data_IF_010245454575
#
_entry.id   IF_010245454575
#
_cell.length_a   1.000
_cell.length_b   1.000
_cell.length_c   1.000
_cell.angle_alpha   90.00
_cell.angle_beta   90.00
_cell.angle_gamma   90.00
#
_symmetry.space_group_name_H-M   'P 1'
#
loop_
_entity.id
_entity.type
_entity.pdbx_description
1 polymer ?
#
# COMPACT_ATOMS: atom_id res chain seq x y z
N UNK A 1 -55.58 -44.88 97.22
CA UNK A 1 -54.50 -43.58 97.38
C UNK A 1 -53.25 -43.81 97.61
N UNK A 2 -52.38 -43.42 96.35
CA UNK A 2 -52.07 -42.35 96.30
C UNK A 2 -50.23 -42.00 96.93
N UNK A 3 -49.23 -42.33 96.14
CA UNK A 3 -48.35 -41.86 95.53
C UNK A 3 -47.47 -40.97 96.73
N UNK A 4 -46.19 -40.78 96.40
CA UNK A 4 -44.92 -40.28 95.61
C UNK A 4 -43.90 -39.81 96.83
N UNK A 5 -42.74 -39.34 96.45
CA UNK A 5 -42.32 -38.73 95.21
C UNK A 5 -40.48 -39.39 95.45
N UNK A 6 -39.77 -39.32 94.19
CA UNK A 6 -38.30 -39.46 94.13
C UNK A 6 -37.93 -38.64 93.12
N UNK A 7 -36.62 -37.55 93.49
CA UNK A 7 -36.00 -36.89 92.75
C UNK A 7 -35.03 -37.11 91.74
N UNK A 8 -34.64 -35.90 91.36
CA UNK A 8 -32.96 -35.50 90.57
C UNK A 8 -32.77 -36.04 89.16
N UNK A 9 -32.22 -34.73 88.67
CA UNK A 9 -30.84 -34.55 87.97
C UNK A 9 -31.19 -34.22 86.26
N UNK A 10 -30.59 -33.47 85.90
CA UNK A 10 -30.65 -32.83 84.69
C UNK A 10 -29.55 -33.19 83.52
N UNK A 11 -29.87 -33.94 82.51
CA UNK A 11 -28.72 -33.78 80.83
C UNK A 11 -29.64 -33.06 79.87
N UNK A 12 -28.64 -32.56 79.44
CA UNK A 12 -29.41 -31.64 78.15
C UNK A 12 -28.49 -31.84 77.17
N UNK A 13 -29.23 -33.40 75.96
CA UNK A 13 -29.01 -33.33 74.79
C UNK A 13 -30.09 -34.11 73.89
N UNK A 14 -30.58 -33.01 73.30
CA UNK A 14 -31.37 -32.76 72.17
C UNK A 14 -31.02 -34.17 71.09
N UNK A 15 -31.74 -35.03 70.51
CA UNK A 15 -31.75 -35.93 69.71
C UNK A 15 -31.79 -35.11 68.22
N UNK A 16 -31.15 -35.11 67.08
CA UNK A 16 -31.30 -35.06 66.09
C UNK A 16 -32.28 -35.20 64.79
N UNK A 17 -33.03 -34.64 64.55
CA UNK A 17 -34.34 -34.87 63.39
C UNK A 17 -33.50 -35.85 62.41
N UNK A 18 -34.14 -36.75 61.92
CA UNK A 18 -33.82 -37.51 60.64
C UNK A 18 -34.02 -36.52 59.61
N UNK A 19 -33.26 -36.69 58.64
CA UNK A 19 -33.80 -36.19 57.44
C UNK A 19 -34.56 -37.01 56.68
N UNK A 20 -35.76 -36.81 56.03
CA UNK A 20 -36.34 -37.04 55.11
C UNK A 20 -35.99 -37.49 53.78
N UNK A 21 -36.17 -38.97 53.28
CA UNK A 21 -36.14 -39.55 52.12
C UNK A 21 -35.74 -38.33 50.32
N UNK A 22 -34.76 -37.75 50.06
CA UNK A 22 -34.23 -37.12 48.80
C UNK A 22 -35.36 -37.63 47.71
N UNK A 23 -36.10 -36.78 46.90
CA UNK A 23 -36.72 -37.33 45.74
C UNK A 23 -35.49 -36.82 44.83
N UNK A 24 -34.97 -37.69 43.77
CA UNK A 24 -33.66 -37.41 43.07
C UNK A 24 -34.93 -36.97 41.43
N UNK A 25 -34.76 -35.73 41.49
CA UNK A 25 -35.13 -35.03 40.48
C UNK A 25 -33.95 -35.26 39.06
N UNK A 26 -33.90 -36.23 38.02
CA UNK A 26 -33.46 -35.97 37.03
C UNK A 26 -33.62 -34.98 36.20
N UNK A 27 -33.23 -33.68 36.28
CA UNK A 27 -33.64 -32.80 35.16
C UNK A 27 -32.51 -32.94 34.05
N UNK A 28 -32.64 -33.83 33.04
CA UNK A 28 -32.25 -33.89 31.82
C UNK A 28 -32.17 -32.33 31.16
N UNK A 29 -31.39 -31.50 31.16
CA UNK A 29 -31.22 -29.70 30.26
C UNK A 29 -31.24 -30.41 29.58
N UNK A 30 -31.82 -30.50 28.14
CA UNK A 30 -31.13 -31.12 26.90
C UNK A 30 -29.76 -30.01 26.37
N UNK A 31 -28.95 -30.09 26.19
CA UNK A 31 -27.50 -29.53 26.08
C UNK A 31 -28.12 -29.48 24.64
N UNK A 32 -28.97 -28.40 23.94
CA UNK A 32 -28.77 -27.87 22.71
C UNK A 32 -27.35 -27.02 21.83
N UNK A 33 -26.09 -28.03 21.41
CA UNK A 33 -25.26 -27.70 21.05
C UNK A 33 -25.88 -26.87 19.31
N UNK A 34 -25.92 -25.72 20.04
CA UNK A 34 -26.52 -24.50 18.82
C UNK A 34 -25.22 -24.18 18.58
N UNK A 35 -24.34 -24.74 17.70
CA UNK A 35 -23.26 -24.24 17.00
C UNK A 35 -23.54 -23.48 15.79
N UNK A 36 -23.38 -21.83 16.16
CA UNK A 36 -23.99 -21.08 14.94
C UNK A 36 -23.16 -21.62 13.39
N UNK A 37 -24.15 -22.11 12.21
CA UNK A 37 -23.14 -21.96 11.12
C UNK A 37 -22.59 -20.76 10.40
N UNK A 38 -21.35 -20.78 10.48
CA UNK A 38 -20.83 -19.52 9.82
C UNK A 38 -20.31 -20.04 8.36
N UNK A 39 -20.97 -19.40 7.30
CA UNK A 39 -20.87 -19.74 5.88
C UNK A 39 -19.05 -18.60 5.73
N UNK A 40 -18.64 -17.85 6.35
CA UNK A 40 -17.71 -17.30 6.45
C UNK A 40 -16.57 -16.98 7.53
N UNK A 41 -15.21 -16.96 7.58
CA UNK A 41 -14.37 -16.58 8.72
C UNK A 41 -12.91 -16.12 8.06
N UNK A 42 -12.05 -15.97 9.15
CA UNK A 42 -11.29 -15.83 8.19
C UNK A 42 -9.81 -15.84 9.34
N UNK A 43 -8.40 -16.14 8.77
CA UNK A 43 -7.09 -16.26 9.54
C UNK A 43 -6.37 -14.94 9.46
N UNK A 44 -5.98 -14.16 10.18
CA UNK A 44 -4.99 -13.11 10.12
C UNK A 44 -3.63 -14.47 10.49
N UNK A 45 -2.30 -14.19 9.52
CA UNK A 45 -1.51 -14.78 10.07
C UNK A 45 -0.45 -13.51 11.61
N UNK A 46 0.36 -14.55 12.42
CA UNK A 46 1.26 -13.37 12.80
C UNK A 46 2.00 -12.61 11.63
N UNK A 47 2.14 -11.39 12.70
CA UNK A 47 3.40 -10.37 11.77
C UNK A 47 4.18 -11.07 11.69
N UNK A 48 5.17 -11.14 10.11
CA UNK A 48 6.64 -11.77 10.22
C UNK A 48 7.60 -10.65 9.82
N UNK A 49 8.83 -10.48 10.87
CA UNK A 49 10.10 -10.11 10.62
C UNK A 49 10.84 -10.41 10.19
N UNK A 50 11.27 -10.24 9.10
CA UNK A 50 12.61 -10.61 7.72
C UNK A 50 13.61 -9.71 8.34
N UNK A 51 13.59 -9.13 10.04
CA UNK A 51 15.21 -9.09 10.19
C UNK A 51 15.50 -7.88 9.46
N UNK A 52 15.52 -6.96 8.15
CA UNK A 52 16.12 -6.56 7.44
C UNK A 52 14.94 -5.25 6.45
N UNK A 53 15.57 -4.12 6.39
CA UNK A 53 14.55 -2.93 6.29
C UNK A 53 14.79 -2.86 4.45
N UNK A 54 15.49 -4.07 3.95
CA UNK A 54 15.88 -3.88 2.45
C UNK A 54 15.33 -5.29 1.71
N UNK A 55 14.28 -5.88 2.83
CA UNK A 55 13.80 -6.81 2.39
C UNK A 55 12.91 -6.79 0.51
N UNK A 56 12.86 -7.55 -0.39
CA UNK A 56 12.42 -8.38 -1.35
C UNK A 56 11.35 -8.90 -1.06
N UNK A 57 10.26 -9.02 -1.73
CA UNK A 57 9.36 -10.33 -1.80
C UNK A 57 8.88 -10.90 -3.29
N UNK A 58 8.48 -11.85 -3.41
CA UNK A 58 8.62 -12.53 -4.54
C UNK A 58 6.99 -13.49 -4.51
N UNK A 59 7.82 -14.81 -5.08
CA UNK A 59 6.35 -15.36 -4.83
C UNK A 59 5.36 -15.77 -3.79
N UNK A 60 3.90 -16.02 -3.79
CA UNK A 60 3.65 -16.50 -2.70
C UNK A 60 2.44 -18.30 -3.12
N UNK A 61 2.92 -18.81 -2.03
CA UNK A 61 2.80 -20.32 -2.37
C UNK A 61 2.08 -21.18 -1.09
N UNK A 62 0.63 -21.49 -1.19
CA UNK A 62 0.18 -22.60 -0.67
C UNK A 62 -0.49 -23.65 -0.79
N UNK A 63 -0.90 -24.54 -0.01
CA UNK A 63 -1.76 -25.89 -0.35
C UNK A 63 -3.47 -25.45 0.25
N UNK A 64 -4.35 -25.82 -0.23
CA UNK A 64 -5.83 -26.03 -0.34
C UNK A 64 -6.13 -27.50 -0.75
N UNK A 65 -7.46 -27.51 0.54
CA UNK A 65 -8.57 -28.65 -0.07
C UNK A 65 -9.76 -27.52 -0.41
N UNK A 66 -10.30 -27.26 -1.25
CA UNK A 66 -11.46 -26.78 -1.20
C UNK A 66 -12.42 -27.52 -2.87
N UNK A 67 -14.08 -27.70 -2.85
CA UNK A 67 -14.66 -28.09 -3.25
C UNK A 67 -15.84 -27.16 -4.20
N UNK A 68 -16.44 -27.84 -5.14
CA UNK A 68 -17.82 -26.84 -5.26
C UNK A 68 -18.47 -25.97 -4.70
N UNK A 69 -18.60 -26.42 -3.27
CA UNK A 69 -19.34 -26.00 -2.04
C UNK A 69 -18.48 -25.00 -0.87
N UNK A 70 -17.31 -24.87 -1.13
CA UNK A 70 -16.28 -24.01 -0.53
C UNK A 70 -15.48 -23.05 -1.30
N UNK A 71 -15.07 -22.21 -0.63
CA UNK A 71 -13.72 -21.54 -1.41
C UNK A 71 -12.98 -20.48 -0.18
N UNK A 72 -11.97 -20.10 -0.74
CA UNK A 72 -10.76 -19.40 -0.14
C UNK A 72 -10.28 -18.12 -1.07
N UNK A 73 -10.18 -16.99 -0.06
CA UNK A 73 -9.32 -15.49 -1.05
C UNK A 73 -7.78 -15.86 0.38
N UNK A 74 -6.61 -15.37 -0.66
CA UNK A 74 -5.81 -15.05 0.13
C UNK A 74 -5.50 -13.19 -0.24
N UNK A 75 -5.06 -12.97 0.82
CA UNK A 75 -4.00 -11.38 1.18
C UNK A 75 -3.45 -11.35 1.50
N UNK A 76 -2.14 -10.01 0.89
CA UNK A 76 -0.87 -10.31 1.54
C UNK A 76 -0.49 -8.39 1.60
N UNK A 77 -0.38 -7.88 2.93
CA UNK A 77 -0.14 -6.93 3.41
C UNK A 77 1.94 -6.71 3.48
N UNK A 78 2.67 -5.59 3.67
CA UNK A 78 3.56 -5.28 4.05
C UNK A 78 3.96 -3.77 5.00
N UNK A 79 4.92 -3.65 5.32
CA UNK A 79 4.87 -2.38 6.64
C UNK A 79 5.95 -2.19 6.96
N UNK A 80 6.50 -1.15 7.31
CA UNK A 80 7.29 -0.96 8.01
C UNK A 80 7.41 -0.79 9.62
N UNK A 81 6.41 -0.92 9.94
CA UNK A 81 5.43 -1.18 11.67
C UNK A 81 5.34 -2.41 11.75
N UNK A 82 5.79 -2.99 13.38
CA UNK A 82 4.98 -4.12 13.27
C UNK A 82 3.87 -4.19 13.69
N UNK A 83 2.97 -3.22 13.55
CA UNK A 83 1.59 -3.10 14.24
C UNK A 83 0.61 -3.26 12.67
N UNK A 84 1.11 -2.81 11.48
CA UNK A 84 0.55 -3.06 10.35
C UNK A 84 -0.33 -2.04 10.11
N UNK A 85 -0.35 -0.75 11.23
CA UNK A 85 -1.30 0.01 10.67
C UNK A 85 -1.66 0.72 9.37
N UNK A 86 -0.77 1.01 9.10
CA UNK A 86 -0.39 1.81 7.45
C UNK A 86 -0.92 1.42 5.95
N UNK A 87 -0.96 -0.26 6.26
CA UNK A 87 -1.59 -1.32 5.30
C UNK A 87 -2.55 -1.71 5.63
N UNK A 88 -4.31 -0.95 5.33
CA UNK A 88 -5.28 -1.88 5.41
C UNK A 88 -6.23 -3.41 4.95
N UNK A 89 -6.39 -4.47 5.46
CA UNK A 89 -6.69 -5.47 4.62
C UNK A 89 -7.49 -4.90 3.42
N UNK A 90 -8.52 -4.04 3.81
CA UNK A 90 -9.92 -3.59 2.71
C UNK A 90 -9.26 -3.37 1.40
N UNK A 91 -7.82 -2.71 1.57
CA UNK A 91 -7.03 -2.33 0.52
C UNK A 91 -6.36 -3.11 -0.09
N UNK A 92 -6.26 -4.30 0.38
CA UNK A 92 -5.07 -5.26 -0.27
C UNK A 92 -6.06 -6.09 -0.87
N UNK A 93 -5.28 -6.39 -2.34
CA UNK A 93 -6.04 -7.33 -3.33
C UNK A 93 -5.78 -8.91 -3.22
N UNK A 94 -6.77 -9.97 -3.81
CA UNK A 94 -6.70 -10.94 -3.93
C UNK A 94 -5.61 -11.61 -4.51
N UNK A 95 -4.93 -12.21 -4.36
CA UNK A 95 -3.66 -13.00 -4.90
C UNK A 95 -4.12 -14.21 -4.85
N UNK A 96 -3.49 -14.55 -6.05
CA UNK A 96 -3.51 -16.13 -7.09
C UNK A 96 -2.76 -17.38 -6.09
N UNK A 97 -2.69 -18.60 -5.98
CA UNK A 97 -1.81 -19.48 -5.53
C UNK A 97 -0.06 -19.25 -6.52
N UNK A 98 0.46 -19.01 -6.14
CA UNK A 98 2.04 -18.89 -7.38
C UNK A 98 2.04 -17.25 -8.24
N UNK A 99 1.36 -16.59 -7.40
CA UNK A 99 1.16 -14.91 -7.75
C UNK A 99 3.04 -14.39 -7.14
N UNK A 100 3.48 -13.76 -8.19
CA UNK A 100 4.66 -12.66 -7.62
C UNK A 100 4.09 -11.39 -6.73
N UNK A 101 4.60 -11.28 -5.53
CA UNK A 101 3.89 -10.01 -4.51
C UNK A 101 4.46 -8.35 -5.23
N UNK A 102 5.30 -8.37 -6.15
CA UNK A 102 5.91 -7.45 -6.44
C UNK A 102 4.80 -6.20 -7.25
N UNK A 103 3.62 -6.52 -7.77
CA UNK A 103 2.96 -5.75 -8.23
C UNK A 103 1.30 -5.53 -7.63
N UNK A 104 1.55 -5.80 -6.05
CA UNK A 104 0.41 -5.66 -5.60
C UNK A 104 0.61 -4.17 -4.72
N UNK A 105 -0.95 -3.36 -4.77
CA UNK A 105 -0.91 -2.67 -4.01
C UNK A 105 -0.66 -2.61 -2.36
N UNK A 106 -0.55 -3.60 -2.10
CA UNK A 106 -0.18 -3.34 -0.23
C UNK A 106 0.86 -4.25 0.03
N UNK A 107 1.42 -4.54 -1.31
CA UNK A 107 3.34 -5.40 -0.84
C UNK A 107 4.17 -4.52 -1.32
N UNK A 108 5.02 -3.81 -0.36
CA UNK A 108 6.01 -2.71 -1.27
C UNK A 108 7.13 -3.21 -0.51
N UNK A 109 8.39 -3.39 -1.59
CA UNK A 109 9.84 -3.66 -1.33
C UNK A 109 9.97 -2.69 0.05
N UNK A 110 11.20 -2.99 0.18
CA UNK A 110 11.97 -2.52 1.50
C UNK A 110 10.95 -1.85 2.38
N UNK A 111 9.98 -3.18 2.84
CA UNK A 111 9.31 -3.01 3.79
C UNK A 111 10.07 -4.28 4.81
N UNK A 112 9.64 -3.90 6.17
CA UNK A 112 10.74 -5.09 6.93
C UNK A 112 9.67 -6.04 7.02
N UNK A 113 8.32 -6.12 7.67
CA UNK A 113 6.96 -6.41 7.90
C UNK A 113 6.15 -7.37 6.90
N UNK A 114 5.58 -8.32 6.98
CA UNK A 114 5.15 -9.08 6.06
C UNK A 114 3.90 -9.27 6.86
N UNK A 115 2.54 -9.79 6.73
CA UNK A 115 1.52 -10.59 6.98
C UNK A 115 0.92 -11.25 5.88
N UNK A 116 -0.02 -12.31 6.67
CA UNK A 116 -0.96 -13.02 5.25
C UNK A 116 -2.50 -12.67 5.41
N UNK A 117 -3.36 -12.32 5.24
CA UNK A 117 -5.12 -13.11 5.42
C UNK A 117 -5.71 -14.21 4.76
N UNK A 118 -6.34 -14.89 5.06
CA UNK A 118 -6.83 -16.21 4.37
C UNK A 118 -8.05 -16.10 5.10
N UNK A 119 -9.25 -15.69 3.79
CA UNK A 119 -10.98 -15.93 4.17
C UNK A 119 -11.09 -16.93 3.77
N UNK A 120 -11.85 -17.39 4.23
CA UNK A 120 -12.92 -18.93 3.86
C UNK A 120 -14.05 -19.08 4.23
N UNK A 121 -14.62 -19.87 3.22
CA UNK A 121 -16.62 -19.66 2.68
C UNK A 121 -16.73 -21.18 2.42
N UNK A 122 -18.05 -21.48 3.26
CA UNK A 122 -18.72 -22.31 2.86
C UNK A 122 -19.93 -21.94 2.37
N UNK A 123 -20.44 -22.54 1.62
CA UNK A 123 -21.89 -22.73 1.08
C UNK A 123 -22.89 -24.09 1.41
N UNK A 124 -22.15 -25.13 2.13
CA UNK A 124 -22.96 -26.06 2.96
C UNK A 124 -22.69 -26.58 3.99
N UNK A 125 -23.30 -26.39 5.21
CA UNK A 125 -23.02 -26.88 6.66
C UNK A 125 -22.25 -27.86 7.06
N UNK A 126 -22.15 -29.16 5.94
CA UNK A 126 -21.40 -29.87 6.44
C UNK A 126 -20.12 -30.05 5.76
N UNK A 127 -19.59 -28.90 5.37
CA UNK A 127 -18.49 -28.76 4.37
C UNK A 127 -17.25 -27.58 4.86
N UNK A 128 -16.35 -27.99 4.96
CA UNK A 128 -15.30 -26.86 5.65
C UNK A 128 -14.02 -26.93 4.34
N UNK A 129 -13.55 -25.55 4.17
CA UNK A 129 -12.57 -25.59 3.46
C UNK A 129 -11.40 -25.69 4.13
N UNK A 130 -10.03 -26.22 4.08
CA UNK A 130 -8.65 -26.74 4.32
C UNK A 130 -7.74 -25.94 3.73
N UNK A 131 -7.08 -24.93 4.21
CA UNK A 131 -5.60 -24.32 4.07
C UNK A 131 -4.79 -24.56 4.82
N UNK A 132 -3.48 -25.04 4.42
CA UNK A 132 -2.23 -25.83 4.01
C UNK A 132 -1.49 -24.14 4.02
N UNK A 133 -0.19 -24.82 4.90
CA UNK A 133 0.59 -23.53 5.53
C UNK A 133 1.12 -22.74 4.02
N UNK A 134 1.76 -21.42 4.34
CA UNK A 134 1.92 -20.44 3.05
C UNK A 134 3.51 -20.53 3.07
N UNK A 135 3.85 -20.17 1.94
CA UNK A 135 4.86 -20.19 1.73
C UNK A 135 5.51 -18.77 0.60
N UNK A 136 6.22 -17.31 1.56
CA UNK A 136 6.33 -16.61 0.71
C UNK A 136 7.80 -16.16 0.54
N UNK A 137 8.52 -16.29 -0.79
CA UNK A 137 10.12 -15.95 -0.95
C UNK A 137 10.38 -14.75 -0.79
N UNK A 138 11.46 -14.50 -0.21
CA UNK A 138 12.21 -13.01 -0.26
C UNK A 138 13.68 -13.22 0.15
N UNK A 139 14.39 -12.06 -0.61
CA UNK A 139 15.66 -11.71 0.01
C UNK A 139 15.74 -10.50 0.86
N UNK A 140 16.66 -10.20 1.66
CA UNK A 140 16.87 -9.51 2.69
C UNK A 140 17.43 -8.27 1.96
N UNK A 141 18.17 -8.37 0.40
CA UNK A 141 18.37 -7.00 -0.63
C UNK A 141 18.04 -7.30 -1.99
N UNK A 142 17.98 -6.71 -2.01
CA UNK A 142 17.80 -6.54 -3.80
C UNK A 142 18.52 -6.79 -4.63
N UNK A 143 18.21 -8.49 -5.09
CA UNK A 143 19.39 -9.62 -6.28
C UNK A 143 19.91 -8.55 -7.30
N UNK A 144 19.12 -7.54 -8.07
CA UNK A 144 19.06 -6.41 -8.75
C UNK A 144 20.90 -5.67 -8.77
N UNK A 145 20.67 -5.59 -7.08
CA UNK A 145 21.42 -4.23 -6.87
C UNK A 145 21.00 -2.63 -6.91
N UNK A 146 19.87 -2.49 -6.42
CA UNK A 146 19.30 -1.11 -6.28
C UNK A 146 18.35 -0.69 -5.68
N UNK A 147 17.52 0.33 -6.21
CA UNK A 147 15.95 0.85 -5.56
C UNK A 147 14.98 0.40 -6.03
N UNK A 148 14.20 -0.60 -4.98
CA UNK A 148 13.10 -1.39 -5.69
C UNK A 148 12.28 0.31 -6.35
N UNK A 149 11.57 -0.46 -7.71
CA UNK A 149 10.53 0.86 -8.55
C UNK A 149 9.13 1.09 -8.63
N UNK A 150 8.55 1.95 -7.48
CA UNK A 150 7.03 1.70 -6.75
C UNK A 150 6.20 2.02 -8.11
N UNK A 151 6.47 3.13 -8.98
CA UNK A 151 6.24 3.73 -10.24
C UNK A 151 6.85 4.03 -11.23
N UNK A 152 6.45 3.99 -12.01
CA UNK A 152 7.43 4.64 -13.81
C UNK A 152 6.22 5.37 -14.61
N UNK A 153 6.66 6.68 -15.30
CA UNK A 153 5.66 6.90 -16.32
C UNK A 153 6.90 7.55 -17.59
N UNK A 154 6.42 7.82 -18.43
CA UNK A 154 7.67 7.94 -19.44
C UNK A 154 6.69 9.10 -20.94
N UNK A 155 6.81 9.31 -21.89
CA UNK A 155 7.08 10.15 -22.77
C UNK A 155 6.73 11.72 -22.53
N UNK A 156 7.07 12.21 -23.83
CA UNK A 156 7.31 13.64 -23.96
C UNK A 156 6.53 13.94 -25.44
N UNK A 157 5.84 15.41 -25.25
CA UNK A 157 4.96 16.19 -26.83
C UNK A 157 5.91 17.15 -26.73
N UNK A 158 6.79 17.48 -27.22
CA UNK A 158 7.64 18.87 -27.78
C UNK A 158 7.68 19.60 -29.09
N UNK A 159 7.30 20.14 -28.56
CA UNK A 159 6.81 21.31 -30.66
C UNK A 159 8.61 23.05 -30.07
N UNK A 160 9.34 22.52 -31.27
CA UNK A 160 10.14 24.05 -31.51
C UNK A 160 9.90 24.66 -32.49
N UNK A 161 10.45 26.07 -32.06
CA UNK A 161 10.59 27.26 -33.10
C UNK A 161 11.82 27.81 -34.03
N UNK A 162 11.50 27.91 -34.69
CA UNK A 162 12.49 28.30 -35.45
C UNK A 162 12.38 29.54 -36.20
N UNK A 163 11.61 30.62 -35.56
CA UNK A 163 11.49 31.92 -36.47
C UNK A 163 12.14 32.72 -35.91
N UNK A 164 12.25 33.54 -36.62
CA UNK A 164 13.23 34.89 -36.21
C UNK A 164 12.25 35.87 -34.45
N UNK A 165 10.95 35.58 -35.36
CA UNK A 165 10.03 36.64 -34.30
C UNK A 165 9.72 35.61 -33.14
N UNK A 166 10.35 34.05 -32.78
CA UNK A 166 10.63 33.57 -31.49
C UNK A 166 11.54 32.53 -31.64
N UNK A 167 12.48 33.83 -30.83
CA UNK A 167 14.15 32.85 -31.30
C UNK A 167 13.96 31.53 -30.64
N UNK A 168 14.16 30.59 -31.09
CA UNK A 168 14.20 29.44 -30.29
C UNK A 168 13.90 28.84 -29.28
N UNK A 169 12.36 29.01 -29.49
CA UNK A 169 11.51 28.65 -28.59
C UNK A 169 11.32 27.70 -28.51
N UNK A 170 11.09 26.54 -27.37
CA UNK A 170 11.09 25.29 -27.45
C UNK A 170 9.77 25.66 -26.04
N UNK A 171 8.82 24.49 -26.17
CA UNK A 171 7.63 23.77 -25.53
C UNK A 171 7.31 22.58 -25.47
N UNK A 172 7.71 22.37 -24.25
CA UNK A 172 7.91 20.37 -23.89
C UNK A 172 6.38 20.07 -22.64
N UNK A 173 5.67 19.58 -23.31
CA UNK A 173 5.13 18.62 -22.45
C UNK A 173 5.93 17.15 -21.48
N UNK A 174 5.69 16.87 -20.28
CA UNK A 174 6.62 15.98 -19.97
C UNK A 174 5.79 15.72 -18.01
N UNK A 175 5.77 14.28 -18.05
CA UNK A 175 5.64 13.82 -16.64
C UNK A 175 4.08 14.67 -15.80
N UNK A 176 3.49 15.37 -17.19
CA UNK A 176 2.37 15.94 -16.19
C UNK A 176 2.65 17.55 -16.39
N UNK A 177 3.72 18.05 -16.54
CA UNK A 177 4.36 19.77 -16.81
C UNK A 177 4.62 20.00 -18.19
N UNK A 178 4.30 20.96 -17.56
CA UNK A 178 4.26 22.30 -19.28
C UNK A 178 5.40 22.95 -18.84
N UNK A 179 6.41 22.55 -19.88
CA UNK A 179 7.72 23.48 -19.71
C UNK A 179 7.75 24.32 -20.53
N UNK A 180 8.55 25.75 -20.81
CA UNK A 180 9.02 26.30 -22.36
C UNK A 180 9.98 26.90 -21.17
N UNK A 181 11.45 26.39 -22.76
CA UNK A 181 12.56 26.85 -22.39
C UNK A 181 13.31 27.80 -23.77
N UNK A 182 14.16 28.77 -23.42
CA UNK A 182 14.93 29.27 -24.48
C UNK A 182 16.59 28.79 -24.42
N UNK A 183 16.79 28.47 -25.72
CA UNK A 183 18.54 28.44 -25.74
C UNK A 183 19.37 29.15 -26.11
N UNK A 184 20.07 29.80 -25.57
CA UNK A 184 20.61 31.10 -25.82
C UNK A 184 22.83 30.80 -25.43
N UNK A 185 23.56 30.57 -26.65
CA UNK A 185 24.77 30.50 -26.90
C UNK A 185 24.85 28.93 -26.05
N UNK A 186 23.72 28.30 -26.00
CA UNK A 186 24.14 26.85 -24.75
C UNK A 186 23.76 26.71 -23.59
N UNK A 187 23.39 27.96 -23.30
CA UNK A 187 22.47 27.71 -21.54
C UNK A 187 21.20 28.14 -21.85
N UNK A 188 20.58 26.81 -21.38
CA UNK A 188 19.31 26.46 -21.17
C UNK A 188 18.62 27.77 -20.28
N UNK A 189 17.79 28.52 -20.68
CA UNK A 189 16.71 28.83 -19.58
C UNK A 189 15.35 28.84 -19.64
N UNK A 190 14.45 28.71 -18.61
CA UNK A 190 12.95 28.77 -18.59
C UNK A 190 12.10 28.28 -17.52
N UNK A 191 10.89 28.16 -17.96
CA UNK A 191 10.25 28.08 -16.65
C UNK A 191 8.80 26.65 -17.02
N UNK A 192 8.65 26.49 -15.46
CA UNK A 192 7.77 25.48 -15.48
C UNK A 192 6.42 26.37 -15.73
N UNK A 193 5.07 26.17 -16.71
CA UNK A 193 4.48 27.37 -17.24
C UNK A 193 2.86 26.31 -16.42
N UNK A 194 3.26 25.21 -16.63
CA UNK A 194 2.47 24.08 -15.51
C UNK A 194 2.91 23.46 -14.82
N UNK A 195 3.15 23.59 -13.55
CA UNK A 195 2.94 22.47 -12.70
C UNK A 195 2.67 20.72 -12.67
N UNK A 196 3.99 20.13 -12.74
CA UNK A 196 3.19 18.66 -12.59
C UNK A 196 2.09 18.43 -11.57
N UNK A 197 1.81 17.23 -11.39
CA UNK A 197 0.71 16.59 -10.82
C UNK A 197 1.46 16.20 -9.72
N UNK A 198 2.38 17.03 -8.60
CA UNK A 198 3.04 16.69 -7.83
C UNK A 198 3.09 17.44 -6.58
N UNK A 199 2.31 17.10 -5.72
CA UNK A 199 2.15 17.48 -4.50
C UNK A 199 3.42 17.51 -3.29
N UNK A 200 3.83 18.24 -2.77
CA UNK A 200 4.85 17.83 -1.74
C UNK A 200 4.61 18.86 -0.36
N UNK A 201 4.41 18.42 0.72
CA UNK A 201 4.00 18.56 1.47
C UNK A 201 4.62 19.02 3.18
N UNK A 202 4.83 19.57 3.59
CA UNK A 202 5.18 19.40 5.36
C UNK A 202 4.67 19.22 6.24
N UNK A 203 3.86 17.92 7.24
CA UNK A 203 3.29 17.86 7.80
C UNK A 203 4.13 17.25 9.34
N UNK A 204 4.30 18.82 10.27
CA UNK A 204 4.70 18.52 11.52
C UNK A 204 6.05 18.21 11.38
N UNK A 205 6.81 18.11 10.21
CA UNK A 205 8.47 18.00 9.87
C UNK A 205 8.52 16.96 9.09
N UNK A 206 7.26 16.16 8.71
CA UNK A 206 7.36 15.05 7.56
C UNK A 206 7.52 15.23 6.31
N UNK A 207 7.94 15.40 5.30
CA UNK A 207 7.84 14.78 4.20
C UNK A 207 6.34 14.27 3.66
N UNK A 208 5.38 14.78 3.08
CA UNK A 208 4.36 14.32 2.62
C UNK A 208 4.85 14.50 0.95
N UNK A 209 3.95 13.20 0.30
CA UNK A 209 4.20 13.24 -1.02
C UNK A 209 2.82 12.69 -1.59
N UNK A 210 2.40 13.36 -2.69
CA UNK A 210 1.40 12.92 -3.25
C UNK A 210 1.56 13.09 -4.86
N UNK A 211 1.36 12.20 -5.58
CA UNK A 211 1.83 11.73 -6.87
C UNK A 211 0.92 11.14 -8.24
N UNK A 212 0.06 12.27 -9.19
CA UNK A 212 -0.91 11.90 -10.37
C UNK A 212 0.09 11.39 -11.33
N UNK A 213 1.14 10.39 -11.58
CA UNK A 213 1.50 10.38 -12.71
C UNK A 213 1.05 10.34 -14.21
N UNK A 214 1.43 10.65 -15.12
CA UNK A 214 0.77 10.97 -16.62
C UNK A 214 1.71 10.10 -17.64
N UNK A 215 1.39 8.91 -17.75
CA UNK A 215 2.16 8.38 -18.73
C UNK A 215 1.38 8.34 -20.11
N UNK A 216 2.63 9.14 -21.26
CA UNK A 216 2.31 9.28 -22.84
C UNK A 216 2.61 7.72 -23.21
N UNK A 217 2.00 7.38 -24.19
CA UNK A 217 1.65 5.80 -25.08
C UNK A 217 1.48 6.23 -26.41
N UNK A 218 1.87 5.79 -27.68
CA UNK A 218 2.07 5.88 -28.84
C UNK A 218 3.05 5.97 -29.41
N UNK A 219 3.43 6.56 -30.89
CA UNK A 219 4.67 6.11 -31.64
C UNK A 219 5.50 7.58 -31.22
N UNK A 220 6.75 7.45 -31.37
CA UNK A 220 7.73 8.20 -30.86
C UNK A 220 7.77 8.95 -32.69
N UNK A 221 7.21 9.80 -33.15
CA UNK A 221 7.65 10.82 -34.30
C UNK A 221 7.90 12.23 -34.54
N UNK A 222 8.49 12.66 -35.53
CA UNK A 222 8.22 14.14 -35.45
C UNK A 222 8.34 14.50 -36.72
N UNK A 223 7.62 15.88 -36.69
CA UNK A 223 7.00 16.22 -37.73
C UNK A 223 7.68 18.29 -37.63
N UNK A 224 7.73 18.32 -39.17
CA UNK A 224 8.29 19.69 -39.50
C UNK A 224 7.01 20.30 -40.10
N UNK A 225 6.21 21.64 -40.55
CA UNK A 225 4.78 21.98 -41.06
C UNK A 225 3.76 21.54 -40.45
N UNK A 226 2.41 21.95 -41.15
CA UNK A 226 1.06 22.27 -40.64
C UNK A 226 0.59 20.87 -39.62
N UNK A 227 0.20 19.92 -39.06
CA UNK A 227 -0.06 18.84 -38.56
C UNK A 227 -1.24 19.47 -37.57
N UNK A 228 -2.00 18.16 -37.05
CA UNK A 228 -2.84 17.91 -36.51
C UNK A 228 -2.22 16.58 -35.28
N UNK A 229 -2.23 16.91 -33.79
CA UNK A 229 -2.15 16.09 -32.82
C UNK A 229 -3.17 15.87 -32.14
N UNK A 230 -3.64 14.35 -32.31
CA UNK A 230 -5.05 14.39 -31.46
C UNK A 230 -3.97 13.33 -30.32
N UNK A 231 -5.16 13.88 -29.11
CA UNK A 231 -4.79 12.99 -27.77
C UNK A 231 -6.21 12.13 -27.39
N UNK A 232 -5.82 10.94 -27.26
CA UNK A 232 -7.26 10.23 -26.58
C UNK A 232 -6.44 9.36 -25.16
N UNK A 233 -7.33 9.87 -24.26
CA UNK A 233 -7.55 9.18 -23.10
C UNK A 233 -7.54 7.99 -23.39
N UNK A 234 -7.37 6.97 -23.01
CA UNK A 234 -7.48 5.69 -22.80
C UNK A 234 -7.29 5.18 -21.34
N UNK A 235 -8.56 5.09 -20.70
CA UNK A 235 -8.61 5.00 -19.61
C UNK A 235 -8.24 3.80 -19.13
N UNK A 236 -6.87 3.52 -18.82
CA UNK A 236 -6.57 1.79 -18.14
C UNK A 236 -7.43 2.08 -16.88
N UNK A 237 -7.62 0.99 -16.81
CA UNK A 237 -8.05 -0.01 -15.40
C UNK A 237 -8.01 0.97 -14.04
N UNK A 238 -9.26 1.00 -13.38
CA UNK A 238 -9.19 1.37 -12.05
C UNK A 238 -7.91 2.04 -11.31
N UNK A 239 -7.49 3.58 -11.16
CA UNK A 239 -6.20 4.09 -10.65
C UNK A 239 -5.85 3.10 -9.32
N UNK A 240 -4.61 2.52 -9.62
CA UNK A 240 -3.83 1.95 -8.44
C UNK A 240 -3.50 2.32 -7.60
N UNK A 241 -3.56 3.21 -6.73
CA UNK A 241 -3.40 3.92 -5.72
C UNK A 241 -2.31 3.05 -4.66
N UNK A 242 -1.24 3.72 -4.46
CA UNK A 242 -0.27 2.84 -3.41
C UNK A 242 0.13 4.08 -2.57
N UNK A 243 -0.60 3.93 -1.32
CA UNK A 243 -0.24 4.21 -0.12
C UNK A 243 0.30 3.83 0.73
N UNK A 244 1.81 4.36 1.46
CA UNK A 244 2.70 3.95 2.11
C UNK A 244 3.71 4.96 3.16
N UNK A 245 4.37 4.19 4.12
CA UNK A 245 5.81 4.75 4.59
C UNK A 245 6.83 4.06 4.06
N UNK A 246 7.75 4.88 3.93
CA UNK A 246 9.33 4.88 3.54
C UNK A 246 10.51 5.52 4.53
N UNK A 247 11.37 4.57 4.62
CA UNK A 247 12.45 5.13 5.44
C UNK A 247 13.13 6.23 4.60
N UNK A 248 13.23 6.40 3.09
CA UNK A 248 13.61 7.11 1.94
C UNK A 248 12.77 7.14 0.77
N UNK A 249 12.53 8.20 0.07
CA UNK A 249 11.96 8.28 -1.14
C UNK A 249 12.80 8.76 -2.11
N UNK A 250 12.85 8.47 -3.19
CA UNK A 250 13.47 9.67 -4.50
C UNK A 250 12.68 9.58 -5.50
N UNK A 251 12.47 10.81 -6.29
CA UNK A 251 12.11 11.19 -7.22
C UNK A 251 12.60 11.09 -8.33
N UNK A 252 12.86 10.41 -9.29
CA UNK A 252 13.84 10.90 -9.92
C UNK A 252 13.11 11.16 -11.31
N UNK A 253 13.86 12.19 -12.42
CA UNK A 253 12.89 12.84 -13.40
C UNK A 253 14.03 12.50 -14.24
N UNK A 254 13.87 12.29 -15.69
CA UNK A 254 14.84 11.86 -17.00
C UNK A 254 14.49 13.03 -17.61
N UNK A 255 15.38 13.95 -18.18
CA UNK A 255 14.53 15.32 -18.76
C UNK A 255 15.55 15.80 -19.55
N UNK A 256 15.32 15.91 -20.79
CA UNK A 256 16.18 17.08 -21.45
C UNK A 256 16.14 19.14 -20.93
N UNK A 257 15.48 18.81 -20.07
CA UNK A 257 15.49 20.38 -19.17
C UNK A 257 16.02 20.23 -17.71
N UNK A 258 16.75 19.53 -17.12
CA UNK A 258 17.40 19.71 -15.68
C UNK A 258 17.66 20.84 -15.30
N UNK A 259 17.95 21.73 -15.66
CA UNK A 259 18.25 23.21 -15.41
C UNK A 259 16.98 23.78 -14.71
N UNK A 260 15.33 23.46 -15.19
CA UNK A 260 14.18 23.85 -15.35
C UNK A 260 13.51 23.12 -14.28
N UNK A 261 13.97 21.64 -14.35
CA UNK A 261 13.08 21.08 -13.26
C UNK A 261 14.29 21.45 -11.87
N UNK A 262 15.23 21.18 -11.59
CA UNK A 262 15.85 22.14 -10.76
C UNK A 262 15.95 23.12 -9.97
N UNK A 263 15.33 24.19 -11.25
CA UNK A 263 14.73 25.28 -10.27
C UNK A 263 13.28 25.01 -9.64
N UNK A 264 12.45 24.51 -10.38
CA UNK A 264 11.03 24.20 -9.66
C UNK A 264 11.21 23.33 -8.46
N UNK A 265 11.85 22.09 -8.42
CA UNK A 265 11.92 21.30 -7.17
C UNK A 265 12.35 22.01 -5.78
N UNK A 266 13.57 23.30 -6.07
CA UNK A 266 13.92 23.92 -5.41
C UNK A 266 12.71 24.56 -4.82
N UNK A 267 12.42 25.57 -5.57
CA UNK A 267 11.17 26.56 -5.43
C UNK A 267 10.23 25.84 -4.48
N UNK A 268 9.56 24.63 -5.35
CA UNK A 268 8.60 24.08 -4.52
C UNK A 268 8.51 23.20 -3.14
N UNK A 269 10.40 22.78 -2.80
CA UNK A 269 10.62 22.20 -1.74
C UNK A 269 11.08 23.48 -0.54
N UNK A 270 10.94 24.35 -1.18
CA UNK A 270 11.72 25.78 -0.54
C UNK A 270 10.17 26.42 0.12
N UNK A 271 8.93 26.47 -0.62
CA UNK A 271 7.93 26.65 -0.33
C UNK A 271 6.94 26.06 0.38
N UNK A 272 7.76 24.69 0.68
CA UNK A 272 6.79 23.26 1.35
C UNK A 272 6.90 23.85 2.62
N UNK A 273 7.96 24.52 3.14
CA UNK A 273 8.61 24.57 4.50
C UNK A 273 9.74 23.41 5.26
N UNK A 274 9.24 22.56 4.51
CA UNK A 274 10.19 21.42 4.87
C UNK A 274 11.84 22.07 5.35
N UNK A 275 12.58 21.68 6.71
CA UNK A 275 13.75 21.74 6.18
C UNK A 275 14.62 21.25 5.03
N UNK A 276 15.82 22.28 5.05
CA UNK A 276 16.88 21.41 4.23
C UNK A 276 17.98 20.49 3.93
N UNK A 277 18.08 20.06 5.74
CA UNK A 277 17.97 18.42 6.02
C UNK A 277 16.94 17.41 5.52
N UNK A 278 16.06 17.66 5.38
CA UNK A 278 14.76 16.16 5.14
C UNK A 278 15.12 16.17 3.21
N UNK A 279 16.04 16.78 2.41
CA UNK A 279 15.44 16.70 0.92
C UNK A 279 16.94 16.57 0.55
N UNK A 280 17.28 16.56 -0.66
CA UNK A 280 18.24 16.90 -1.24
C UNK A 280 17.84 16.74 -2.71
N UNK A 281 17.90 18.22 -3.41
CA UNK A 281 18.27 17.95 -5.17
C UNK A 281 19.08 17.70 -6.30
N UNK A 282 19.19 17.18 -6.54
CA UNK A 282 20.43 16.93 -7.29
C UNK A 282 20.37 17.00 -8.80
N UNK A 283 20.97 17.68 -9.63
CA UNK A 283 20.76 18.17 -11.07
C UNK A 283 22.24 17.75 -11.59
N UNK A 284 21.80 17.36 -12.75
CA UNK A 284 22.89 16.77 -13.92
C UNK A 284 22.53 17.06 -15.02
N UNK A 285 23.09 16.97 -16.41
CA UNK A 285 22.92 16.67 -17.82
C UNK A 285 21.42 15.86 -17.95
N UNK A 286 21.25 15.12 -17.62
CA UNK A 286 20.24 14.49 -18.34
C UNK A 286 19.11 14.11 -17.37
N UNK A 287 19.18 13.83 -16.02
CA UNK A 287 18.45 14.26 -14.83
C UNK A 287 18.18 14.75 -13.68
N UNK A 288 17.19 14.92 -12.83
CA UNK A 288 17.11 15.45 -11.75
C UNK A 288 16.95 14.46 -10.34
N UNK A 289 17.18 14.38 -9.34
CA UNK A 289 16.48 13.48 -8.21
C UNK A 289 16.35 14.63 -7.40
N UNK A 290 15.50 14.31 -6.86
CA UNK A 290 14.84 15.12 -5.54
C UNK A 290 14.55 13.80 -4.24
N UNK A 291 15.57 13.77 -3.77
CA UNK A 291 15.52 12.74 -2.64
C UNK A 291 15.01 13.51 -0.97
N UNK A 292 14.31 12.65 -0.90
CA UNK A 292 13.35 13.04 0.88
C UNK A 292 14.11 11.62 1.93
N UNK A 293 14.59 12.40 3.00
CA UNK A 293 15.04 12.01 4.09
C UNK A 293 13.86 11.90 5.37
N UNK A 294 13.01 10.78 5.45
CA UNK A 294 12.27 10.15 6.66
C UNK A 294 12.59 10.23 8.20
N UNK A 295 14.01 9.84 8.35
CA UNK A 295 14.46 9.81 9.63
C UNK A 295 13.75 8.87 10.57
N UNK A 296 13.27 9.12 11.35
CA UNK A 296 13.09 8.52 12.69
C UNK A 296 11.14 8.62 12.03
N UNK A 297 10.94 9.54 11.12
CA UNK A 297 8.93 10.23 11.27
C UNK A 297 9.17 9.19 9.70
N UNK A 298 10.23 8.79 9.24
CA UNK A 298 9.89 8.28 7.72
C UNK A 298 9.23 9.37 6.60
N UNK A 299 8.63 8.73 5.21
CA UNK A 299 8.32 9.64 4.33
C UNK A 299 7.06 9.29 4.29
N UNK A 300 6.24 10.01 4.02
CA UNK A 300 4.62 9.56 3.73
C UNK A 300 4.18 9.79 2.11
N UNK A 301 4.06 8.15 1.71
CA UNK A 301 3.79 8.35 0.09
C UNK A 301 2.01 8.72 0.21
N UNK A 302 1.12 9.53 0.19
CA UNK A 302 -0.08 9.34 0.46
C UNK A 302 -0.88 8.46 -0.61
N UNK A 303 -0.61 9.09 -2.34
CA UNK A 303 -1.32 8.36 -3.36
C UNK A 303 -0.25 8.40 -4.28
N UNK A 304 -0.36 7.25 -4.84
CA UNK A 304 0.19 7.12 -6.45
C UNK A 304 -0.46 6.87 -7.51
N UNK A 305 -0.78 7.29 -8.10
CA UNK A 305 -2.17 7.07 -9.35
C UNK A 305 -1.22 6.91 -10.44
N UNK A 306 -1.79 6.34 -11.39
CA UNK A 306 -1.23 6.47 -13.05
C UNK A 306 -2.39 6.51 -13.98
N UNK A 307 -2.27 7.52 -14.96
CA UNK A 307 -2.95 7.70 -15.74
C UNK A 307 -2.45 7.32 -17.41
N UNK A 308 -2.91 6.55 -18.12
CA UNK A 308 -2.29 5.98 -19.49
C UNK A 308 -3.01 6.99 -20.83
N UNK A 309 -2.04 7.88 -21.59
CA UNK A 309 -2.80 8.60 -22.29
C UNK A 309 -2.07 8.47 -23.69
N UNK A 310 -2.58 8.07 -24.56
CA UNK A 310 -2.49 8.24 -26.43
C UNK A 310 -2.19 9.45 -26.67
N UNK A 311 -1.17 9.55 -27.01
CA UNK A 311 -0.81 10.48 -28.26
C UNK A 311 -0.43 9.85 -29.66
N UNK A 312 -1.63 10.44 -30.76
CA UNK A 312 -1.25 10.25 -31.84
C UNK A 312 -0.62 11.41 -32.64
N UNK A 313 -0.31 11.44 -33.71
CA UNK A 313 -0.32 12.34 -35.00
C UNK A 313 -1.06 12.06 -36.05
N UNK A 314 -2.16 12.65 -36.28
CA UNK A 314 -2.71 12.42 -37.30
C UNK A 314 -1.80 13.03 -38.68
N UNK A 315 -1.66 12.85 -39.21
CA UNK A 315 -1.22 12.95 -40.87
C UNK A 315 -2.19 13.36 -42.30
#
# INVERSE_FOLDING_TARGET
MALGAGGTAVSDALPGDNGSEGVFNETETAYISGIYYKESGYYESSVFNTSSPTTCYYNITWGNDTNDYTSLTVRVRTSIYEEMDDTMWENCDVVANGHNLTDLNSVFDWHQYIQYRVELFTYDETMTPVFYGVNITYNTSDPAGGSPVIAESTGMVKFKSGHIYCPKQEIAYEHGAVLKCQRERGEEDGIVIQPPPILIRNESGIPVIDISMINLTGTNDSYSGTTAISVEEENSDEPKTRSTKFHNLSLNITTEYPVIWGKWFNDTLAESGLNESRYEVIETEDYVVADFYGDEQHVHLVEVDKTDVEVTLAT
#
